data_IF_687807012950
#
_entry.id   IF_687807012950
#
_cell.length_a   1.000
_cell.length_b   1.000
_cell.length_c   1.000
_cell.angle_alpha   90.00
_cell.angle_beta   90.00
_cell.angle_gamma   90.00
#
_symmetry.space_group_name_H-M   'P 1'
#
loop_
_entity.id
_entity.type
_entity.pdbx_description
1 polymer ?
#
# COMPACT_ATOMS: atom_id res chain seq x y z
N UNK A 1 8.79 -14.82 16.27
CA UNK A 1 7.97 -14.53 16.42
C UNK A 1 7.36 -14.41 14.61
N UNK A 2 6.15 -14.39 14.14
CA UNK A 2 6.00 -14.19 12.52
C UNK A 2 5.07 -13.43 12.68
N UNK A 3 4.79 -11.81 11.95
CA UNK A 3 3.53 -11.41 11.79
C UNK A 3 3.26 -11.81 10.09
N UNK A 4 1.78 -11.50 10.53
CA UNK A 4 1.06 -11.19 9.27
C UNK A 4 0.68 -10.04 8.84
N UNK A 5 0.57 -9.57 7.48
CA UNK A 5 0.55 -8.26 6.67
C UNK A 5 -0.44 -8.03 5.62
N UNK A 6 -1.13 -7.34 5.24
CA UNK A 6 -1.44 -7.47 4.07
C UNK A 6 -0.32 -6.51 3.05
N UNK A 7 -0.29 -6.29 1.65
CA UNK A 7 0.29 -5.78 0.83
C UNK A 7 0.02 -4.60 1.33
N UNK A 8 0.74 -3.13 0.70
CA UNK A 8 0.93 -1.62 0.74
C UNK A 8 1.77 -0.88 0.20
N UNK A 9 0.96 0.33 -0.54
CA UNK A 9 1.24 1.03 -1.49
C UNK A 9 2.36 2.39 -0.53
N UNK A 10 3.79 2.22 -0.44
CA UNK A 10 4.41 2.95 0.51
C UNK A 10 3.83 2.93 1.41
N UNK A 11 3.23 2.30 2.58
CA UNK A 11 2.86 1.36 3.88
C UNK A 11 3.27 2.66 4.83
N UNK A 12 2.47 2.81 5.76
CA UNK A 12 2.92 3.75 7.26
C UNK A 12 3.61 2.96 7.80
N UNK A 13 4.54 3.88 8.49
CA UNK A 13 5.76 3.92 9.18
C UNK A 13 5.14 2.52 10.27
N UNK A 14 4.10 1.98 10.83
CA UNK A 14 3.69 0.79 11.60
C UNK A 14 3.69 -0.16 10.44
N UNK A 15 3.76 0.00 9.82
CA UNK A 15 3.90 -1.41 8.95
C UNK A 15 5.43 -1.78 8.42
N UNK A 16 6.20 -0.70 8.63
CA UNK A 16 7.60 -1.14 8.07
C UNK A 16 8.29 -0.85 9.62
N UNK A 17 7.72 -0.78 10.72
CA UNK A 17 8.16 -1.07 11.97
C UNK A 17 7.79 -2.50 12.26
N UNK A 18 6.68 -3.27 11.56
CA UNK A 18 6.79 -4.48 11.51
C UNK A 18 7.85 -5.89 11.03
N UNK A 19 8.28 -4.39 9.84
CA UNK A 19 9.69 -5.54 8.78
C UNK A 19 10.51 -6.10 9.66
N UNK A 20 10.44 -4.26 10.46
CA UNK A 20 11.91 -4.31 11.41
C UNK A 20 12.15 -5.22 12.75
N UNK A 21 10.80 -5.57 13.21
CA UNK A 21 10.49 -6.33 14.49
C UNK A 21 10.77 -7.51 14.50
N UNK A 22 10.37 -8.12 13.87
CA UNK A 22 9.42 -9.96 13.43
C UNK A 22 10.60 -10.25 12.63
N UNK A 23 11.11 -11.71 13.32
CA UNK A 23 11.89 -12.61 12.31
C UNK A 23 11.90 -13.02 11.39
N UNK A 24 10.46 -13.23 10.70
CA UNK A 24 9.72 -13.52 9.90
C UNK A 24 8.50 -12.31 9.35
N UNK A 25 7.79 -12.00 8.04
CA UNK A 25 7.09 -11.66 8.02
C UNK A 25 6.09 -12.45 6.44
N UNK A 26 5.15 -12.72 6.39
CA UNK A 26 4.36 -13.18 5.68
C UNK A 26 3.35 -12.28 4.93
N UNK A 27 3.50 -11.77 3.83
CA UNK A 27 2.03 -11.03 3.09
C UNK A 27 1.21 -11.97 2.37
N UNK A 28 -0.18 -11.36 2.85
CA UNK A 28 -1.28 -12.36 2.28
C UNK A 28 -1.75 -11.73 1.25
N UNK A 29 -1.54 -12.81 0.16
CA UNK A 29 -1.79 -12.45 -1.25
C UNK A 29 -3.37 -13.18 -1.62
N UNK A 30 -3.79 -14.10 -0.52
CA UNK A 30 -5.24 -14.19 -0.94
C UNK A 30 -6.39 -13.57 -0.50
N UNK A 31 -6.17 -12.47 0.61
CA UNK A 31 -6.93 -12.17 0.97
C UNK A 31 -7.92 -11.45 -0.11
N UNK A 32 -9.27 -10.81 0.66
CA UNK A 32 -10.08 -10.15 -0.08
C UNK A 32 -9.69 -8.58 -0.38
N UNK A 33 -9.51 -7.97 -1.81
CA UNK A 33 -9.11 -6.86 -1.80
C UNK A 33 -10.68 -5.96 -1.30
N UNK A 34 -10.23 -5.00 -0.47
CA UNK A 34 -10.77 -3.68 0.65
C UNK A 34 -10.36 -2.53 0.07
N UNK A 35 -11.29 -1.77 -0.25
CA UNK A 35 -11.01 -0.15 -0.52
C UNK A 35 -11.39 0.73 0.43
N UNK A 36 -10.31 1.28 0.44
CA UNK A 36 -9.87 2.58 1.36
C UNK A 36 -8.85 2.13 2.13
N UNK A 37 -7.61 1.17 2.13
CA UNK A 37 -6.37 0.38 2.69
C UNK A 37 -5.27 0.89 2.11
N UNK A 38 -4.80 0.77 3.07
CA UNK A 38 -2.68 0.94 2.65
C UNK A 38 -2.37 -0.05 1.65
N UNK A 39 -3.46 -0.96 0.80
CA UNK A 39 -3.26 -1.69 -0.34
C UNK A 39 -2.78 -0.83 -1.79
N UNK A 40 -3.53 -0.43 -1.88
CA UNK A 40 -3.38 1.23 -3.04
C UNK A 40 -3.61 2.15 -2.89
N UNK A 41 -2.98 2.81 -1.45
CA UNK A 41 -3.31 3.90 -0.76
C UNK A 41 -1.96 4.41 0.39
N UNK A 42 -1.43 5.95 0.21
CA UNK A 42 -0.46 5.46 1.03
C UNK A 42 -1.08 7.62 1.79
N UNK A 43 -0.43 7.94 3.20
CA UNK A 43 -0.81 9.03 3.18
C UNK A 43 0.16 9.79 3.51
N UNK A 44 0.19 10.87 3.09
CA UNK A 44 1.17 11.90 2.98
C UNK A 44 1.17 13.03 3.68
N UNK A 45 1.76 14.35 4.94
CA UNK A 45 1.85 15.56 4.81
C UNK A 45 1.87 16.44 4.02
N UNK A 46 1.04 17.32 3.32
CA UNK A 46 0.87 18.10 2.78
C UNK A 46 0.70 19.61 3.89
N UNK A 47 1.03 20.95 2.67
CA UNK A 47 0.32 22.14 3.44
C UNK A 47 -1.02 22.80 3.62
N UNK A 48 -1.70 21.17 3.33
CA UNK A 48 -3.44 21.61 3.52
C UNK A 48 -3.78 20.45 4.65
N UNK A 49 -2.57 19.17 5.44
CA UNK A 49 -2.98 18.32 6.32
C UNK A 49 -2.27 17.35 5.69
N UNK A 50 -3.02 16.11 6.03
CA UNK A 50 -2.59 14.68 5.58
C UNK A 50 -3.41 15.04 4.27
N UNK A 51 -2.85 14.67 3.24
CA UNK A 51 -3.35 13.68 1.98
C UNK A 51 -2.96 12.22 1.02
N UNK A 52 -4.23 11.72 0.97
CA UNK A 52 -4.41 10.56 0.81
C UNK A 52 -3.88 10.46 -0.80
N UNK A 53 -2.64 9.68 -1.52
CA UNK A 53 -2.61 9.37 -2.46
C UNK A 53 -2.97 7.59 -2.81
N UNK A 54 -3.77 7.50 -3.98
CA UNK A 54 -4.72 6.76 -4.05
C UNK A 54 -4.14 6.43 -5.25
N UNK A 55 -3.72 4.81 -5.53
CA UNK A 55 -3.39 4.18 -7.40
C UNK A 55 -4.50 3.70 -7.75
N UNK A 56 -4.93 3.64 -8.48
CA UNK A 56 -5.93 3.41 -9.64
C UNK A 56 -6.04 1.90 -9.58
N UNK A 57 -7.19 1.22 -9.87
CA UNK A 57 -6.82 -0.50 -9.73
C UNK A 57 -8.11 -0.34 -11.03
N UNK A 58 -7.66 -1.76 -11.93
CA UNK A 58 -8.82 -2.39 -12.82
C UNK A 58 -9.34 -3.94 -11.86
N UNK A 59 -10.69 -3.81 -11.68
CA UNK A 59 -10.90 -5.03 -11.55
C UNK A 59 -10.64 -6.12 -12.46
N UNK A 60 -10.23 -6.89 -13.21
CA UNK A 60 -10.32 -8.23 -14.00
C UNK A 60 -11.39 -8.77 -13.80
N UNK A 61 -12.60 -8.61 -14.83
CA UNK A 61 -13.73 -9.92 -14.82
C UNK A 61 -13.03 -11.39 -14.76
N UNK A 62 -13.40 -12.04 -13.66
CA UNK A 62 -12.77 -13.82 -13.68
C UNK A 62 -13.55 -14.05 -14.79
N UNK A 63 -12.68 -14.38 -15.92
CA UNK A 63 -12.81 -15.02 -16.99
C UNK A 63 -13.21 -16.32 -16.59
N UNK A 64 -14.64 -16.35 -16.40
CA UNK A 64 -15.64 -17.86 -16.64
C UNK A 64 -15.51 -17.99 -18.07
N UNK A 65 -14.58 -18.83 -17.51
CA UNK A 65 -14.35 -20.28 -19.03
C UNK A 65 -15.56 -20.73 -19.36
N UNK A 66 -16.19 -19.53 -20.00
CA UNK A 66 -17.62 -20.71 -20.79
C UNK A 66 -17.37 -21.05 -22.21
N UNK A 67 -16.69 -21.93 -21.79
CA UNK A 67 -16.71 -23.60 -22.67
C UNK A 67 -17.51 -24.36 -22.66
N UNK A 68 -19.12 -23.90 -22.31
CA UNK A 68 -20.22 -24.34 -22.48
C UNK A 68 -21.71 -23.96 -22.61
N UNK A 69 -21.98 -23.98 -23.90
CA UNK A 69 -23.32 -23.74 -24.52
C UNK A 69 -23.39 -22.45 -24.77
N UNK A 70 -23.18 -22.29 -26.30
CA UNK A 70 -24.49 -21.07 -27.40
C UNK A 70 -25.99 -21.19 -26.40
N UNK A 71 -26.83 -20.36 -26.00
CA UNK A 71 -28.26 -19.93 -26.56
C UNK A 71 -28.16 -18.02 -25.90
N UNK A 72 -28.80 -17.90 -27.08
CA UNK A 72 -29.19 -16.84 -27.46
C UNK A 72 -30.14 -15.88 -26.74
N UNK A 73 -29.93 -14.46 -27.01
CA UNK A 73 -30.53 -13.59 -26.71
C UNK A 73 -30.47 -12.47 -25.10
N UNK A 74 -29.81 -11.19 -25.86
CA UNK A 74 -29.65 -10.36 -24.37
C UNK A 74 -28.66 -9.24 -24.69
N UNK A 75 -29.16 -8.02 -25.37
CA UNK A 75 -28.55 -6.54 -25.78
C UNK A 75 -27.56 -6.31 -24.40
N UNK A 76 -26.26 -5.96 -24.66
CA UNK A 76 -25.18 -5.63 -23.36
C UNK A 76 -25.56 -4.21 -24.15
N UNK A 77 -25.84 -3.45 -22.88
CA UNK A 77 -26.00 -2.08 -23.18
C UNK A 77 -24.50 -1.16 -21.89
N UNK A 78 -23.93 -0.74 -22.42
CA UNK A 78 -22.72 0.39 -21.85
C UNK A 78 -23.33 1.17 -21.43
N UNK A 79 -23.36 1.25 -19.65
CA UNK A 79 -23.92 2.64 -18.89
C UNK A 79 -22.47 2.23 -17.86
N UNK A 80 -22.17 3.42 -17.99
CA UNK A 80 -21.02 4.37 -17.36
C UNK A 80 -20.98 3.86 -15.48
N UNK A 81 -19.87 3.48 -15.21
CA UNK A 81 -19.51 3.51 -13.96
C UNK A 81 -20.12 2.65 -12.37
N UNK A 82 -21.02 1.78 -12.84
CA UNK A 82 -21.94 1.27 -12.05
C UNK A 82 -21.57 -0.37 -12.14
N UNK A 83 -20.74 -1.17 -11.10
CA UNK A 83 -21.31 -2.40 -10.56
C UNK A 83 -22.10 -3.11 -11.58
N UNK A 84 -21.21 -4.26 -12.05
CA UNK A 84 -22.01 -5.63 -12.76
C UNK A 84 -22.28 -6.53 -11.16
N UNK A 85 -23.68 -6.30 -11.12
CA UNK A 85 -24.45 -7.23 -10.40
C UNK A 85 -24.44 -8.38 -11.45
N UNK A 86 -24.07 -10.09 -11.51
CA UNK A 86 -24.10 -10.81 -11.56
C UNK A 86 -24.63 -11.43 -10.32
N UNK A 87 -25.78 -12.02 -10.49
CA UNK A 87 -26.87 -13.05 -9.15
C UNK A 87 -27.22 -12.59 -8.33
N UNK A 88 -27.02 -11.25 -7.71
CA UNK A 88 -26.37 -11.05 -6.37
C UNK A 88 -25.50 -10.97 -5.61
N UNK A 89 -24.73 -11.43 -5.90
CA UNK A 89 -23.05 -12.29 -5.34
C UNK A 89 -22.04 -11.03 -5.03
N UNK A 90 -21.26 -10.32 -4.76
CA UNK A 90 -20.14 -9.52 -4.59
C UNK A 90 -19.01 -10.49 -5.20
N UNK A 91 -18.80 -10.43 -6.45
CA UNK A 91 -17.52 -11.21 -6.71
C UNK A 91 -16.70 -10.56 -5.88
N UNK A 92 -16.11 -11.66 -5.17
CA UNK A 92 -14.62 -11.02 -4.22
C UNK A 92 -13.67 -11.49 -5.01
N UNK A 93 -13.04 -10.22 -5.29
CA UNK A 93 -11.70 -10.19 -6.01
C UNK A 93 -10.40 -10.38 -5.16
N UNK A 94 -9.80 -11.04 -5.04
CA UNK A 94 -8.56 -11.24 -4.63
C UNK A 94 -7.16 -10.47 -5.22
N UNK A 95 -6.88 -9.77 -4.22
CA UNK A 95 -5.34 -9.53 -3.86
C UNK A 95 -4.50 -9.78 -5.15
N UNK A 96 -3.96 -10.49 -5.13
CA UNK A 96 -3.07 -10.89 -6.41
C UNK A 96 -3.39 -11.21 -7.90
N UNK A 97 -5.11 -10.71 -7.94
CA UNK A 97 -5.36 -10.43 -9.74
C UNK A 97 -5.80 -9.14 -9.37
N UNK A 98 -5.70 -7.70 -8.77
CA UNK A 98 -5.33 -7.02 -8.98
C UNK A 98 -4.17 -6.14 -10.04
N UNK A 99 -4.59 -5.75 -11.17
CA UNK A 99 -3.94 -4.74 -11.94
C UNK A 99 -4.02 -3.70 -11.83
N UNK A 100 -3.01 -2.73 -11.74
CA UNK A 100 -2.93 -1.50 -11.62
C UNK A 100 -3.32 -0.33 -13.31
N UNK A 101 -4.41 0.67 -12.92
CA UNK A 101 -4.67 1.41 -14.50
C UNK A 101 -3.92 2.42 -14.08
N UNK A 102 -3.93 2.44 -15.36
CA UNK A 102 -3.48 3.91 -16.14
C UNK A 102 -4.45 4.75 -16.18
N UNK A 103 -5.54 5.11 -15.77
CA UNK A 103 -6.55 6.45 -15.70
C UNK A 103 -6.07 6.81 -15.14
N UNK A 104 -6.25 8.91 -15.38
CA UNK A 104 -5.90 9.47 -14.97
C UNK A 104 -4.92 10.27 -14.98
N UNK A 105 -3.45 9.43 -15.28
CA UNK A 105 -2.59 10.15 -15.38
C UNK A 105 -1.46 9.90 -13.66
N UNK A 106 -2.00 9.24 -13.13
CA UNK A 106 -2.28 9.01 -11.55
C UNK A 106 -0.86 9.04 -11.28
N UNK A 107 -0.12 8.56 -11.79
CA UNK A 107 2.03 8.65 -11.33
C UNK A 107 2.27 10.18 -11.58
N UNK A 108 1.95 10.67 -12.45
CA UNK A 108 2.48 12.02 -12.39
C UNK A 108 2.05 12.72 -11.47
N UNK A 109 0.54 13.00 -11.04
CA UNK A 109 -0.27 13.64 -10.09
C UNK A 109 0.35 12.90 -8.68
N UNK A 110 0.28 11.80 -8.65
CA UNK A 110 1.20 11.60 -7.47
C UNK A 110 3.05 12.07 -7.45
N UNK A 111 3.92 11.66 -8.13
CA UNK A 111 4.95 12.37 -8.13
C UNK A 111 5.40 13.85 -8.13
N UNK A 112 4.20 14.60 -8.49
CA UNK A 112 4.02 16.14 -8.25
C UNK A 112 3.77 16.46 -6.83
N UNK A 113 2.77 15.48 -6.31
CA UNK A 113 1.71 15.94 -4.92
C UNK A 113 3.14 15.37 -3.99
N UNK A 114 4.06 14.35 -4.30
CA UNK A 114 5.13 14.14 -3.52
C UNK A 114 6.21 15.09 -3.52
N UNK A 115 6.59 15.92 -5.02
CA UNK A 115 7.53 16.85 -4.60
C UNK A 115 7.32 18.15 -4.79
N UNK A 116 5.69 18.15 -4.31
CA UNK A 116 5.44 19.65 -3.91
C UNK A 116 5.40 19.81 -2.02
N UNK A 117 5.19 18.02 -1.58
CA UNK A 117 5.31 18.00 -0.04
C UNK A 117 6.48 17.72 0.38
N UNK A 118 7.55 17.57 -0.05
CA UNK A 118 8.39 17.41 0.40
C UNK A 118 9.64 17.85 -0.49
N UNK A 119 9.54 18.40 -1.14
CA UNK A 119 10.95 18.73 -2.01
C UNK A 119 11.67 19.53 -1.47
N UNK A 120 11.27 20.41 -0.39
CA UNK A 120 12.29 21.17 0.90
C UNK A 120 12.26 20.35 1.83
N UNK A 121 12.41 18.72 2.10
CA UNK A 121 12.56 18.39 3.07
C UNK A 121 14.14 17.62 3.04
N UNK A 122 14.89 17.44 4.16
CA UNK A 122 16.13 17.43 4.12
C UNK A 122 16.67 16.47 3.04
N UNK A 123 16.28 15.49 2.89
CA UNK A 123 16.64 14.33 1.91
C UNK A 123 16.08 14.29 0.89
N UNK A 124 15.26 14.76 0.29
CA UNK A 124 14.30 14.58 -0.73
C UNK A 124 14.85 14.46 -2.55
N UNK A 125 15.98 15.33 -2.40
CA UNK A 125 17.01 15.85 -3.56
C UNK A 125 17.76 14.02 -3.33
N UNK A 126 18.50 13.91 -1.90
CA UNK A 126 19.21 12.43 -2.07
C UNK A 126 18.44 11.07 -2.39
N UNK A 127 17.22 11.46 -2.49
CA UNK A 127 16.20 9.91 -2.94
C UNK A 127 15.24 10.35 -3.84
N UNK A 128 15.63 11.20 -5.20
CA UNK A 128 14.53 11.56 -5.83
C UNK A 128 14.51 10.35 -7.10
N UNK A 129 15.81 10.35 -7.17
CA UNK A 129 15.72 9.39 -8.29
C UNK A 129 15.56 7.67 -8.20
N UNK A 130 16.13 7.32 -6.57
CA UNK A 130 15.55 6.13 -6.26
C UNK A 130 14.07 6.12 -6.56
N UNK A 131 13.07 6.83 -6.04
CA UNK A 131 12.09 6.92 -6.35
C UNK A 131 11.18 7.57 -7.32
N UNK A 132 11.96 8.05 -7.94
CA UNK A 132 11.35 8.74 -9.37
C UNK A 132 10.78 7.58 -10.52
N UNK A 133 11.48 6.16 -10.47
CA UNK A 133 11.12 4.89 -11.66
C UNK A 133 9.66 4.21 -10.85
N UNK A 134 8.98 4.58 -10.13
CA UNK A 134 7.83 3.81 -9.54
C UNK A 134 6.91 4.90 -10.11
N UNK A 135 7.15 6.14 -10.37
CA UNK A 135 6.58 7.06 -11.05
C UNK A 135 6.54 7.60 -12.69
N UNK A 136 7.42 6.82 -13.35
CA UNK A 136 7.81 7.38 -14.92
C UNK A 136 7.87 5.80 -15.56
N UNK A 137 7.87 4.86 -14.59
CA UNK A 137 8.24 3.53 -15.16
C UNK A 137 6.89 2.49 -15.47
N UNK A 138 6.41 1.87 -16.73
CA UNK A 138 5.01 1.56 -16.20
C UNK A 138 5.16 0.18 -16.75
N UNK A 139 6.05 -0.59 -16.03
CA UNK A 139 6.66 -2.05 -15.78
C UNK A 139 6.27 -2.89 -14.98
N UNK A 140 5.33 -2.55 -14.09
CA UNK A 140 4.75 -3.39 -13.46
C UNK A 140 2.97 -3.25 -13.75
N UNK A 141 2.48 -4.77 -13.96
CA UNK A 141 0.86 -4.85 -13.85
C UNK A 141 0.14 -5.02 -12.91
N UNK A 142 0.60 -5.69 -11.74
CA UNK A 142 -0.06 -6.19 -10.76
C UNK A 142 0.09 -5.19 -9.65
N UNK A 143 -0.45 -4.63 -9.02
CA UNK A 143 -0.26 -4.01 -7.92
C UNK A 143 0.27 -4.90 -6.51
N UNK A 144 0.39 -5.88 -6.40
CA UNK A 144 1.42 -6.59 -5.33
C UNK A 144 2.58 -6.76 -6.33
N UNK A 145 2.90 -6.85 -6.96
CA UNK A 145 4.17 -7.15 -7.40
C UNK A 145 4.50 -5.55 -7.34
N UNK A 146 3.91 -4.23 -7.95
CA UNK A 146 4.30 -3.22 -7.36
C UNK A 146 4.68 -2.59 -6.11
N UNK A 147 3.71 -2.87 -5.18
CA UNK A 147 3.83 -3.24 -3.70
C UNK A 147 5.40 -3.61 -3.24
N UNK A 148 5.44 -5.09 -4.17
CA UNK A 148 6.48 -5.61 -3.17
C UNK A 148 7.87 -4.93 -3.51
N UNK A 149 7.90 -4.18 -5.10
CA UNK A 149 9.04 -3.40 -5.53
C UNK A 149 9.66 -2.41 -4.89
N UNK A 150 8.19 -1.68 -4.25
CA UNK A 150 8.32 -0.70 -3.51
C UNK A 150 8.89 -1.24 -2.49
N UNK A 151 7.99 -1.57 -1.35
CA UNK A 151 9.01 -2.73 -0.16
C UNK A 151 10.27 -3.09 -0.45
N UNK A 152 10.69 -3.82 -1.41
CA UNK A 152 12.03 -3.83 -1.43
C UNK A 152 13.26 -2.63 -1.37
N UNK A 153 12.66 -1.72 -2.34
CA UNK A 153 13.25 -0.50 -2.51
C UNK A 153 13.44 0.29 -1.24
N UNK A 154 12.11 0.63 -0.20
CA UNK A 154 12.01 0.92 1.01
C UNK A 154 13.27 0.36 1.58
N UNK A 155 13.08 -0.67 2.10
CA UNK A 155 13.77 -1.82 3.05
C UNK A 155 15.32 -1.17 2.45
N UNK A 156 15.65 -1.26 1.57
CA UNK A 156 16.79 -1.22 0.89
C UNK A 156 17.33 0.56 1.15
N UNK A 157 16.36 1.37 1.33
CA UNK A 157 16.64 3.05 1.55
C UNK A 157 17.09 3.43 2.53
N UNK A 158 16.27 2.53 3.66
CA UNK A 158 15.97 2.42 5.63
C UNK A 158 17.75 1.62 5.86
N UNK A 159 18.12 0.63 5.02
CA UNK A 159 18.72 -0.45 5.67
C UNK A 159 18.29 -1.51 6.37
N UNK A 160 16.85 -2.00 5.73
CA UNK A 160 16.11 -3.23 6.51
C UNK A 160 16.18 -4.53 6.00
N UNK A 161 16.64 -5.43 6.71
CA UNK A 161 16.95 -6.56 5.77
C UNK A 161 15.77 -7.70 6.41
N UNK A 162 14.04 -7.56 6.01
CA UNK A 162 13.37 -8.30 6.48
C UNK A 162 13.63 -9.67 6.09
N UNK A 163 12.52 -10.64 6.62
CA UNK A 163 12.36 -12.59 6.01
C UNK A 163 11.02 -11.60 5.63
N UNK A 164 10.83 -11.43 3.92
CA UNK A 164 9.13 -11.35 4.02
C UNK A 164 9.04 -12.89 2.79
N UNK A 165 7.87 -13.21 2.83
CA UNK A 165 7.58 -14.47 1.94
C UNK A 165 5.67 -13.95 1.73
N UNK A 166 5.35 -14.29 0.76
CA UNK A 166 4.27 -14.22 0.30
C UNK A 166 3.54 -15.39 1.08
N UNK A 167 2.33 -15.72 1.17
CA UNK A 167 1.08 -16.78 1.28
C UNK A 167 0.88 -17.63 0.33
N UNK A 168 0.86 -18.66 0.82
CA UNK A 168 1.12 -19.88 -0.19
C UNK A 168 -0.96 -20.17 -0.59
N UNK A 169 -2.00 -19.97 0.70
CA UNK A 169 -2.68 -20.35 0.96
C UNK A 169 -3.29 -18.97 1.88
N UNK A 170 -4.66 -18.67 1.98
CA UNK A 170 -5.08 -17.58 3.20
C UNK A 170 -4.82 -17.91 4.55
N UNK A 171 -4.58 -17.36 4.69
CA UNK A 171 -4.09 -17.87 6.31
C UNK A 171 -6.07 -16.95 7.22
N UNK A 172 -6.04 -18.52 8.29
CA UNK A 172 -6.93 -17.55 9.02
C UNK A 172 -6.40 -16.78 10.09
N UNK A 173 -6.95 -15.92 10.58
CA UNK A 173 -5.91 -15.08 11.89
C UNK A 173 -5.85 -15.90 13.43
N UNK A 174 -5.98 -17.15 13.24
CA UNK A 174 -5.39 -18.49 14.65
C UNK A 174 -4.44 -18.99 14.28
N UNK A 175 -3.23 -18.46 14.79
CA UNK A 175 -2.06 -19.80 14.70
C UNK A 175 -1.34 -19.09 15.97
N UNK A 176 -0.75 -19.98 16.61
CA UNK A 176 -0.09 -19.71 18.18
C UNK A 176 1.14 -18.60 17.82
N UNK A 177 1.86 -19.20 16.58
CA UNK A 177 3.00 -18.19 16.35
C UNK A 177 3.04 -17.19 15.12
N UNK A 178 1.75 -16.66 14.72
CA UNK A 178 1.35 -15.42 14.31
C UNK A 178 0.75 -14.67 14.70
N UNK A 179 1.24 -13.07 14.49
CA UNK A 179 0.33 -12.17 14.86
C UNK A 179 -0.42 -11.26 13.84
N UNK A 180 -1.62 -11.47 13.44
CA UNK A 180 -2.84 -10.30 12.57
C UNK A 180 -2.52 -9.49 12.76
N UNK A 181 -1.85 -8.84 11.37
CA UNK A 181 -2.08 -7.03 11.93
C UNK A 181 -2.51 -6.63 10.53
N UNK A 182 -3.14 -6.92 9.46
CA UNK A 182 -3.85 -6.80 8.50
C UNK A 182 -5.28 -5.69 8.87
N UNK A 183 -5.85 -6.26 10.03
CA UNK A 183 -7.01 -5.52 10.39
C UNK A 183 -6.32 -4.34 11.49
N UNK A 184 -5.40 -4.78 12.33
CA UNK A 184 -4.67 -3.56 13.19
C UNK A 184 -3.87 -2.69 11.98
N UNK A 185 -3.36 -2.62 11.04
CA UNK A 185 -2.85 -1.74 10.09
C UNK A 185 -3.60 -0.87 9.14
N UNK A 186 -4.73 -0.19 9.51
CA UNK A 186 -5.70 0.08 8.32
C UNK A 186 -6.03 2.42 8.85
N UNK A 187 -6.04 2.62 7.42
CA UNK A 187 -6.21 4.16 7.74
C UNK A 187 -7.47 4.84 8.23
N UNK A 188 -8.60 3.29 8.58
CA UNK A 188 -9.58 3.96 8.92
C UNK A 188 -10.21 3.04 9.81
N UNK A 189 -9.93 3.24 11.20
CA UNK A 189 -11.11 2.27 12.22
C UNK A 189 -9.86 1.56 12.61
N UNK A 190 -8.36 1.75 12.79
CA UNK A 190 -7.64 0.33 12.91
C UNK A 190 -7.63 0.30 14.55
N UNK A 191 -7.51 -1.20 14.56
CA UNK A 191 -7.38 -1.47 16.14
C UNK A 191 -6.13 -1.39 16.62
N UNK A 192 -6.67 -1.60 18.48
CA UNK A 192 -5.31 -1.07 19.04
C UNK A 192 -3.60 -1.82 18.33
N UNK A 193 -2.77 -1.45 18.45
CA UNK A 193 -1.77 -1.90 18.49
C UNK A 193 -1.00 -1.73 19.99
N UNK A 194 -0.52 -2.63 20.61
CA UNK A 194 0.32 -1.94 22.40
C UNK A 194 1.85 -2.25 21.46
N UNK A 195 2.08 -2.89 20.37
CA UNK A 195 3.20 -2.45 20.51
C UNK A 195 4.06 -1.59 19.41
N UNK A 196 3.03 -0.61 18.87
CA UNK A 196 3.11 0.79 18.33
C UNK A 196 3.05 1.57 19.36
N UNK A 197 4.08 2.58 19.20
CA UNK A 197 4.38 3.75 19.82
C UNK A 197 4.84 4.74 18.56
N UNK A 198 4.28 5.96 18.41
CA UNK A 198 4.27 6.58 16.93
C UNK A 198 5.53 7.93 17.92
N UNK A 199 6.64 7.54 17.16
CA UNK A 199 7.97 8.33 18.12
C UNK A 199 7.86 9.44 17.46
N UNK A 200 7.98 11.10 17.63
CA UNK A 200 8.17 11.87 16.95
C UNK A 200 9.34 12.26 16.13
N UNK A 201 9.70 12.42 14.93
CA UNK A 201 10.38 13.09 14.25
C UNK A 201 10.22 14.50 13.47
N UNK A 202 11.20 14.72 12.71
CA UNK A 202 10.71 16.55 12.37
C UNK A 202 10.18 16.38 10.62
N UNK A 203 9.45 16.73 10.92
CA UNK A 203 8.31 17.12 9.34
C UNK A 203 8.15 18.40 9.60
N UNK A 204 8.47 18.75 7.60
CA UNK A 204 8.50 19.94 7.20
C UNK A 204 7.38 20.80 7.26
N UNK A 205 5.77 20.41 7.60
CA UNK A 205 4.79 21.08 7.98
C UNK A 205 4.68 20.89 9.59
N UNK A 206 5.89 20.31 10.04
CA UNK A 206 5.03 20.25 11.93
C UNK A 206 4.84 21.67 12.80
N UNK A 207 5.36 22.96 12.45
CA UNK A 207 5.20 23.85 12.91
C UNK A 207 3.61 24.29 11.88
N UNK A 208 3.08 23.89 11.41
CA UNK A 208 1.68 24.41 10.61
C UNK A 208 0.49 23.17 11.29
N UNK A 209 0.87 21.82 11.60
CA UNK A 209 -0.25 21.12 11.79
C UNK A 209 0.30 20.32 13.08
N UNK A 210 1.57 20.54 13.70
CA UNK A 210 1.72 19.61 14.96
C UNK A 210 2.47 18.39 14.11
N UNK A 211 2.69 17.42 15.21
CA UNK A 211 3.72 16.17 14.96
C UNK A 211 2.33 15.39 13.63
N UNK A 212 2.18 14.76 12.32
CA UNK A 212 1.45 13.63 11.75
C UNK A 212 1.83 12.87 11.93
N UNK A 213 1.27 11.74 13.19
CA UNK A 213 1.88 10.15 13.65
C UNK A 213 1.28 9.28 12.22
N UNK A 214 1.95 8.11 11.88
CA UNK A 214 2.04 6.73 11.29
C UNK A 214 1.65 7.68 9.82
N UNK A 215 2.43 8.32 8.83
CA UNK A 215 2.73 8.77 7.82
C UNK A 215 2.63 7.50 6.93
N UNK A 216 3.02 7.68 5.83
CA UNK A 216 3.76 6.99 5.07
C UNK A 216 5.49 6.61 5.13
N UNK A 217 5.68 5.74 4.79
CA UNK A 217 7.14 5.40 5.12
C UNK A 217 7.87 6.85 4.36
N UNK A 218 7.77 7.60 2.53
CA UNK A 218 8.02 8.43 2.67
C UNK A 218 7.98 9.56 3.30
N UNK A 219 7.19 9.91 4.18
CA UNK A 219 7.44 10.69 5.06
C UNK A 219 8.42 10.94 6.01
N UNK A 220 8.80 9.83 6.52
CA UNK A 220 10.10 9.18 7.20
C UNK A 220 10.99 9.41 6.30
N UNK A 221 11.27 8.70 5.35
CA UNK A 221 12.58 8.70 4.56
C UNK A 221 12.97 9.79 4.24
N UNK A 222 12.24 10.55 3.72
CA UNK A 222 12.25 11.94 3.16
C UNK A 222 12.86 13.00 4.03
N UNK A 223 12.41 13.08 5.29
CA UNK A 223 12.81 14.14 6.02
C UNK A 223 13.82 13.55 7.49
N UNK A 224 13.86 12.09 7.50
CA UNK A 224 14.87 11.56 8.65
C UNK A 224 16.08 10.95 8.13
N UNK A 225 16.18 10.80 6.34
CA UNK A 225 17.14 9.82 5.87
C UNK A 225 17.71 8.44 6.24
N UNK A 226 19.14 8.31 6.47
CA UNK A 226 19.22 7.40 7.27
C UNK A 226 18.91 6.87 8.62
N UNK A 227 18.84 7.99 9.19
CA UNK A 227 18.02 7.99 10.58
C UNK A 227 16.74 7.18 10.85
N UNK A 228 16.27 7.09 10.16
CA UNK A 228 14.91 6.59 9.76
C UNK A 228 14.82 5.69 10.70
N UNK A 229 15.84 4.54 10.75
CA UNK A 229 15.44 3.37 11.36
C UNK A 229 15.40 3.43 12.78
N UNK A 230 15.92 4.52 13.01
CA UNK A 230 15.67 4.46 14.56
C UNK A 230 14.03 4.80 15.22
N UNK A 231 13.36 4.82 14.20
CA UNK A 231 11.79 5.39 14.35
C UNK A 231 11.42 4.37 14.35
N UNK A 232 11.84 2.97 13.58
CA UNK A 232 11.28 1.35 13.65
C UNK A 232 11.59 1.06 15.01
N UNK A 233 12.53 1.21 15.64
CA UNK A 233 12.50 0.04 16.73
C UNK A 233 11.24 0.51 17.85
#
# INVERSE_FOLDING_TARGET
MTALLSTTYFGPVQWYQKLYRYNCVLIEQHETFQKQTYRNRCLIATTQGVQALTVPIEHSPLTIDHSATRSNNGKCSMVNGQRSMVNGQRSMVNVQSIRLSDHGEWRRQHWQAIQSAYGESPFFEYYEDDLRPFFTERRWELLLDFNDAICQKMCELIDIHPKIKRTTEYLKPQTSNQIDFRDVIRPKHPLPDPDFCAKPYYQVFAQKHGFLSNLSILDLLLNMGPESIFFLR
#
